data_IF_270693949917
#
_entry.id   IF_270693949917
#
_cell.length_a   1.000
_cell.length_b   1.000
_cell.length_c   1.000
_cell.angle_alpha   90.00
_cell.angle_beta   90.00
_cell.angle_gamma   90.00
#
_symmetry.space_group_name_H-M   'P 1'
#
loop_
_entity.id
_entity.type
_entity.pdbx_description
1 polymer ?
#
# COMPACT_ATOMS: atom_id res chain seq x y z
N UNK A 1 -18.68 -19.89 11.21
CA UNK A 1 -17.34 -19.77 10.42
C UNK A 1 -16.47 -19.68 11.59
N UNK A 2 -15.17 -20.48 12.09
CA UNK A 2 -14.26 -20.16 12.63
C UNK A 2 -13.08 -19.10 11.90
N UNK A 3 -12.61 -17.89 12.94
CA UNK A 3 -11.85 -17.65 12.19
C UNK A 3 -10.35 -18.38 11.70
N UNK A 4 -10.08 -19.44 11.52
CA UNK A 4 -9.16 -20.43 10.90
C UNK A 4 -9.64 -20.71 9.58
N UNK A 5 -11.32 -21.11 9.72
CA UNK A 5 -11.24 -21.54 8.17
C UNK A 5 -12.16 -19.89 7.16
N UNK A 6 -12.17 -19.31 7.89
CA UNK A 6 -12.58 -17.58 7.44
C UNK A 6 -10.98 -17.33 6.28
N UNK A 7 -10.00 -17.41 7.11
CA UNK A 7 -8.59 -17.00 6.74
C UNK A 7 -8.16 -18.08 5.21
N UNK A 8 -8.48 -19.48 5.61
CA UNK A 8 -8.17 -20.48 4.68
C UNK A 8 -9.14 -20.08 3.19
N UNK A 9 -10.07 -19.58 3.56
CA UNK A 9 -11.03 -19.98 2.61
C UNK A 9 -10.65 -18.18 1.69
N UNK A 10 -10.81 -16.96 2.38
CA UNK A 10 -9.99 -15.86 1.88
C UNK A 10 -8.62 -15.88 1.23
N UNK A 11 -7.91 -16.91 1.76
CA UNK A 11 -6.40 -16.95 1.48
C UNK A 11 -6.15 -18.16 0.63
N UNK A 12 -6.68 -18.74 -0.04
CA UNK A 12 -6.96 -20.19 -0.94
C UNK A 12 -5.99 -19.54 -2.41
N UNK A 13 -5.88 -20.67 -3.46
CA UNK A 13 -5.37 -20.22 -4.73
C UNK A 13 -7.02 -19.62 -5.36
N UNK A 14 -6.10 -18.64 -6.18
CA UNK A 14 -7.33 -18.33 -6.97
C UNK A 14 -8.26 -16.56 -6.22
N UNK A 15 -8.08 -16.62 -5.27
CA UNK A 15 -8.64 -16.01 -4.07
C UNK A 15 -7.89 -14.96 -4.53
N UNK A 16 -8.90 -13.10 -3.71
CA UNK A 16 -8.42 -12.15 -3.66
C UNK A 16 -6.57 -12.58 -2.95
N UNK A 17 -6.90 -12.40 -1.71
CA UNK A 17 -5.87 -13.03 -0.74
C UNK A 17 -4.73 -13.71 -0.80
N UNK A 18 -5.00 -14.96 -2.27
CA UNK A 18 -3.78 -15.78 -2.33
C UNK A 18 -2.42 -15.43 -1.75
N UNK A 19 -1.72 -16.61 -1.18
CA UNK A 19 -0.42 -15.62 -0.14
C UNK A 19 0.50 -16.98 -1.20
N UNK A 20 1.25 -16.16 -1.16
CA UNK A 20 2.81 -17.14 -1.86
C UNK A 20 3.74 -16.69 -0.75
N UNK A 21 5.61 -17.40 -0.55
CA UNK A 21 6.58 -17.31 -0.40
C UNK A 21 7.11 -16.26 -1.12
N UNK A 22 8.05 -15.39 -0.98
CA UNK A 22 8.66 -14.34 -1.62
C UNK A 22 10.24 -14.18 -0.80
N UNK A 23 11.11 -14.25 -1.29
CA UNK A 23 12.74 -13.85 -0.64
C UNK A 23 12.54 -12.56 -0.59
N UNK A 24 12.89 -11.93 0.74
CA UNK A 24 12.68 -10.37 0.97
C UNK A 24 13.70 -10.32 1.64
N UNK A 25 15.10 -9.24 1.06
CA UNK A 25 16.41 -9.31 1.72
C UNK A 25 16.80 -10.52 2.43
N UNK A 26 16.75 -11.53 1.49
CA UNK A 26 17.11 -13.17 2.08
C UNK A 26 15.97 -13.55 3.01
N UNK A 27 15.26 -13.00 3.55
CA UNK A 27 14.41 -14.00 4.07
C UNK A 27 12.96 -14.40 3.69
N UNK A 28 13.18 -15.66 3.66
CA UNK A 28 11.21 -16.18 3.23
C UNK A 28 10.36 -15.60 3.86
N UNK A 29 9.03 -14.95 3.29
CA UNK A 29 8.16 -13.99 3.81
C UNK A 29 7.00 -14.68 2.94
N UNK A 30 6.01 -14.65 4.19
CA UNK A 30 4.91 -15.22 3.40
C UNK A 30 3.57 -13.18 3.01
N UNK A 31 3.71 -13.68 1.64
CA UNK A 31 2.88 -12.22 1.46
C UNK A 31 1.70 -12.48 -0.11
N UNK A 32 0.62 -11.43 -0.05
CA UNK A 32 -0.23 -11.06 -1.09
C UNK A 32 -0.04 -11.77 -2.43
N UNK A 33 0.02 -12.58 -3.18
CA UNK A 33 0.67 -12.69 -4.53
C UNK A 33 0.40 -11.39 -5.33
N UNK A 34 -1.13 -11.12 -4.86
CA UNK A 34 -1.83 -10.03 -5.86
C UNK A 34 -1.54 -8.73 -5.73
N UNK A 35 -0.73 -8.59 -4.12
CA UNK A 35 -0.92 -6.91 -3.56
C UNK A 35 0.51 -6.36 -4.83
N UNK A 36 0.27 -5.11 -5.00
CA UNK A 36 1.26 -3.76 -5.53
C UNK A 36 2.61 -4.36 -5.23
N UNK A 37 3.48 -4.50 -5.97
CA UNK A 37 4.84 -4.80 -5.70
C UNK A 37 5.90 -3.66 -4.50
N UNK A 38 5.31 -2.58 -4.68
CA UNK A 38 5.89 -1.66 -4.07
C UNK A 38 5.24 -0.40 -3.23
N UNK A 39 5.42 0.37 -2.64
CA UNK A 39 4.50 1.44 -2.18
C UNK A 39 4.37 2.65 -3.28
N UNK A 40 4.81 2.63 -4.10
CA UNK A 40 5.01 3.28 -4.94
C UNK A 40 3.96 3.21 -5.85
N UNK A 41 3.78 1.87 -6.12
CA UNK A 41 2.41 1.74 -6.80
C UNK A 41 1.26 1.79 -6.15
N UNK A 42 1.04 2.11 -4.80
CA UNK A 42 -0.01 2.21 -3.63
C UNK A 42 0.08 3.83 -4.21
N UNK A 43 1.47 4.44 -3.39
CA UNK A 43 0.96 5.68 -3.78
C UNK A 43 0.43 6.86 -4.81
N UNK A 44 0.71 6.16 -6.47
CA UNK A 44 0.40 5.98 -7.30
C UNK A 44 -1.23 5.93 -7.90
N UNK A 45 -1.55 4.36 -7.13
CA UNK A 45 -2.96 4.30 -7.28
C UNK A 45 -3.87 5.66 -6.57
N UNK A 46 -3.24 6.05 -5.12
CA UNK A 46 -4.19 6.95 -4.36
C UNK A 46 -4.43 8.27 -5.21
N UNK A 47 -3.37 8.48 -6.07
CA UNK A 47 -3.89 10.05 -7.42
C UNK A 47 -5.24 9.95 -7.87
N UNK A 48 -5.80 8.81 -7.69
CA UNK A 48 -7.07 8.60 -8.74
C UNK A 48 -8.29 9.59 -7.48
N UNK A 49 -8.15 9.54 -6.39
CA UNK A 49 -8.87 10.18 -5.71
C UNK A 49 -8.69 11.51 -5.39
N UNK A 50 -7.86 12.42 -5.73
CA UNK A 50 -8.09 13.77 -5.90
C UNK A 50 -7.93 14.80 -4.72
N UNK A 51 -9.21 15.19 -4.95
CA UNK A 51 -9.24 16.09 -3.62
C UNK A 51 -9.84 15.62 -2.42
N UNK A 52 -10.11 14.28 -2.12
CA UNK A 52 -10.41 13.64 -1.07
C UNK A 52 -9.23 13.49 -0.06
N UNK A 53 -9.91 13.81 1.38
CA UNK A 53 -9.01 14.12 2.45
C UNK A 53 -8.33 12.34 2.33
N UNK A 54 -6.96 12.42 2.73
CA UNK A 54 -6.38 11.33 2.56
C UNK A 54 -5.35 11.53 4.01
N UNK A 55 -4.54 12.54 4.91
CA UNK A 55 -3.85 12.36 5.90
C UNK A 55 -4.55 13.34 6.63
N UNK A 56 -5.14 12.64 8.16
CA UNK A 56 -5.66 13.63 8.72
C UNK A 56 -4.95 13.52 10.29
N UNK A 57 -4.09 14.72 11.09
CA UNK A 57 -3.74 15.15 12.10
C UNK A 57 -3.83 15.89 13.13
N UNK A 58 -4.50 15.21 14.20
CA UNK A 58 -5.11 16.53 14.90
C UNK A 58 -6.33 17.42 13.65
N UNK A 59 -6.04 18.61 13.85
CA UNK A 59 -6.80 19.71 13.37
C UNK A 59 -6.27 19.67 11.54
N UNK A 60 -5.65 19.10 11.35
CA UNK A 60 -4.93 18.95 9.94
C UNK A 60 -5.33 18.03 8.88
N UNK A 61 -5.48 18.87 7.70
CA UNK A 61 -6.29 17.63 7.09
C UNK A 61 -4.99 17.72 5.60
N UNK A 62 -5.04 16.72 4.42
CA UNK A 62 -4.36 16.75 3.21
C UNK A 62 -5.41 15.94 2.38
N UNK A 63 -5.51 17.03 1.07
CA UNK A 63 -6.10 15.89 0.33
C UNK A 63 -4.95 15.09 -0.39
N UNK A 64 -5.93 13.98 -1.06
CA UNK A 64 -4.53 13.19 -1.89
C UNK A 64 -3.79 13.70 -2.61
N UNK A 65 -4.46 14.61 -3.47
CA UNK A 65 -3.43 15.74 -4.42
C UNK A 65 -2.53 16.34 -3.78
N UNK A 66 -2.84 16.90 -2.20
CA UNK A 66 -2.05 17.97 -1.74
C UNK A 66 -0.74 16.68 -0.89
N UNK A 67 -1.07 16.23 -0.33
CA UNK A 67 -0.59 15.00 -0.11
C UNK A 67 0.81 14.54 -1.20
N UNK A 68 0.23 13.95 -2.38
CA UNK A 68 1.37 13.75 -3.26
C UNK A 68 2.12 15.13 -3.61
N UNK A 69 1.80 16.41 -3.82
CA UNK A 69 2.60 17.39 -4.49
C UNK A 69 3.64 17.44 -3.59
N UNK A 70 3.75 17.28 -2.08
CA UNK A 70 4.30 17.55 -0.61
C UNK A 70 5.47 16.18 -0.80
N UNK A 71 4.80 15.02 -0.68
CA UNK A 71 5.80 13.80 -0.72
C UNK A 71 7.07 13.47 -2.14
N UNK A 72 6.02 14.38 -3.59
CA UNK A 72 7.13 14.35 -4.28
C UNK A 72 7.79 15.55 -4.42
N UNK A 73 7.89 16.92 -3.79
CA UNK A 73 8.42 17.81 -3.80
C UNK A 73 10.14 17.36 -2.62
N UNK A 74 9.49 16.51 -1.79
CA UNK A 74 10.34 16.48 -0.84
C UNK A 74 11.32 15.03 -1.48
N UNK A 75 10.89 14.23 -2.19
CA UNK A 75 11.72 13.37 -2.40
C UNK A 75 12.55 13.46 -4.10
N UNK A 76 12.34 14.54 -3.98
CA UNK A 76 12.91 15.44 -5.75
C UNK A 76 14.35 15.93 -4.74
N UNK A 77 14.40 16.82 -3.14
CA UNK A 77 14.98 17.26 -2.73
C UNK A 77 16.31 16.04 -1.80
N UNK A 78 15.31 14.89 -1.97
CA UNK A 78 16.09 14.19 -1.26
C UNK A 78 17.13 13.02 -2.29
N UNK A 79 16.75 13.42 -3.53
CA UNK A 79 17.45 12.51 -4.19
C UNK A 79 19.00 13.67 -5.15
N UNK A 80 18.73 15.13 -4.88
CA UNK A 80 19.31 15.95 -5.05
C UNK A 80 20.63 16.32 -4.45
N UNK A 81 20.55 15.89 -3.22
CA UNK A 81 21.47 16.19 -1.30
C UNK A 81 22.38 14.42 -1.72
#
# INVERSE_FOLDING_TARGET
MARREARALLTAPGSRFEMEEMLIRGARTRVWKHAPPTLREVFLAGMAHGERVFLVYEEERASYRGFARAALALADALIEA
#
